data_IF_880458500690
#
_entry.id   IF_880458500690
#
_cell.length_a   1.000
_cell.length_b   1.000
_cell.length_c   1.000
_cell.angle_alpha   90.00
_cell.angle_beta   90.00
_cell.angle_gamma   90.00
#
_symmetry.space_group_name_H-M   'P 1'
#
loop_
_entity.id
_entity.type
_entity.pdbx_description
1 polymer ?
#
# COMPACT_ATOMS: atom_id res chain seq x y z
N UNK A 1 -24.60 -26.35 18.44
CA UNK A 1 -25.23 -25.47 17.48
C UNK A 1 -24.09 -24.54 16.63
N UNK A 2 -23.61 -24.64 15.27
CA UNK A 2 -22.87 -23.50 15.06
C UNK A 2 -23.75 -22.87 14.41
N UNK A 3 -23.95 -21.05 14.89
CA UNK A 3 -24.02 -19.83 14.14
C UNK A 3 -23.72 -19.98 12.54
N UNK A 4 -24.13 -19.80 11.66
CA UNK A 4 -23.51 -19.00 10.29
C UNK A 4 -23.29 -18.26 10.55
N UNK A 5 -22.16 -17.55 10.11
CA UNK A 5 -22.14 -16.09 9.85
C UNK A 5 -22.58 -15.50 8.53
N UNK A 6 -23.45 -14.40 8.77
CA UNK A 6 -24.37 -14.29 7.81
C UNK A 6 -23.28 -13.07 6.83
N UNK A 7 -23.34 -13.22 5.18
CA UNK A 7 -22.83 -12.70 4.41
C UNK A 7 -23.11 -11.50 4.40
N UNK A 8 -22.12 -10.66 5.18
CA UNK A 8 -22.78 -9.24 4.73
C UNK A 8 -21.97 -8.75 2.94
N UNK A 9 -22.92 -8.20 2.12
CA UNK A 9 -22.69 -7.68 0.70
C UNK A 9 -21.46 -6.72 0.80
N UNK A 10 -20.46 -7.18 -0.13
CA UNK A 10 -19.91 -6.15 -0.79
C UNK A 10 -20.56 -4.77 -0.69
N UNK A 11 -19.32 -4.50 -0.32
CA UNK A 11 -18.87 -2.78 -0.53
C UNK A 11 -19.03 -2.84 -1.90
N UNK A 12 -19.29 -1.46 -3.06
CA UNK A 12 -19.37 -1.16 -3.83
C UNK A 12 -17.95 -0.42 -3.61
N UNK A 13 -16.80 -0.93 -4.47
CA UNK A 13 -15.79 -0.44 -4.75
C UNK A 13 -15.28 1.40 -5.14
N UNK A 14 -16.54 2.10 -5.65
CA UNK A 14 -16.57 3.21 -5.61
C UNK A 14 -16.70 3.95 -4.05
N UNK A 15 -16.38 3.71 -2.91
CA UNK A 15 -16.40 4.43 -1.68
C UNK A 15 -14.98 4.31 -1.54
N UNK A 16 -14.18 4.49 -2.42
CA UNK A 16 -12.54 4.60 -1.59
C UNK A 16 -12.68 6.34 -1.64
N UNK A 17 -13.49 6.89 -0.78
CA UNK A 17 -13.29 8.54 -0.79
C UNK A 17 -13.57 8.69 0.97
N UNK A 18 -13.62 7.89 2.08
CA UNK A 18 -14.10 8.19 3.39
C UNK A 18 -12.52 8.23 4.01
N UNK A 19 -12.24 9.65 4.57
CA UNK A 19 -10.96 9.79 5.22
C UNK A 19 -10.85 9.41 6.49
N UNK A 20 -11.58 8.36 7.11
CA UNK A 20 -10.96 7.60 8.21
C UNK A 20 -10.11 6.09 8.18
N UNK A 21 -9.12 6.37 8.64
CA UNK A 21 -7.94 5.26 8.93
C UNK A 21 -8.80 3.92 10.05
N UNK A 22 -9.33 3.35 9.05
CA UNK A 22 -10.27 1.96 9.89
C UNK A 22 -9.14 1.21 9.59
N UNK A 23 -8.47 1.11 10.71
CA UNK A 23 -7.90 -0.08 11.62
C UNK A 23 -9.18 -1.10 11.66
N UNK A 24 -9.46 -2.14 11.27
CA UNK A 24 -10.36 -2.64 12.11
C UNK A 24 -9.70 -3.41 13.58
N UNK A 25 -10.88 -2.82 14.27
CA UNK A 25 -10.35 -3.05 16.02
C UNK A 25 -9.65 -4.06 16.16
N UNK A 26 -10.33 -5.66 15.61
CA UNK A 26 -10.68 -6.98 16.09
C UNK A 26 -9.63 -7.45 14.78
N UNK A 27 -8.64 -7.26 13.85
CA UNK A 27 -8.33 -7.82 12.98
C UNK A 27 -6.85 -7.88 13.49
N UNK A 28 -6.37 -9.56 13.46
CA UNK A 28 -4.87 -9.95 13.67
C UNK A 28 -4.41 -9.53 12.29
N UNK A 29 -3.39 -8.42 11.88
CA UNK A 29 -2.55 -8.04 10.89
C UNK A 29 -1.01 -9.28 10.91
N UNK A 30 -1.78 -10.11 11.55
CA UNK A 30 0.11 -11.21 11.87
C UNK A 30 -0.18 -12.48 10.77
N UNK A 31 -1.69 -12.31 10.55
CA UNK A 31 -2.23 -13.89 10.10
C UNK A 31 -1.70 -13.87 8.49
N UNK A 32 -1.85 -15.02 7.94
CA UNK A 32 -2.04 -15.43 6.50
C UNK A 32 -3.56 -14.42 5.51
N UNK A 33 -3.16 -13.35 5.74
CA UNK A 33 -4.11 -12.25 5.11
C UNK A 33 -3.20 -11.28 4.18
N UNK A 34 -3.69 -10.86 2.71
CA UNK A 34 -3.21 -9.88 2.25
C UNK A 34 -3.81 -8.87 2.20
N UNK A 35 -2.71 -7.45 1.92
CA UNK A 35 -3.02 -6.61 3.06
C UNK A 35 -3.21 -5.17 1.02
N UNK A 36 -3.88 -4.48 1.23
CA UNK A 36 -3.74 -3.37 0.57
C UNK A 36 -3.40 -2.19 1.43
N UNK A 37 -2.57 -1.68 1.02
CA UNK A 37 -2.03 -0.31 1.56
C UNK A 37 -2.40 0.85 0.50
N UNK A 38 -2.58 2.10 1.32
CA UNK A 38 -2.61 3.22 0.62
C UNK A 38 -1.91 4.33 1.36
N UNK A 39 -0.88 4.91 1.20
CA UNK A 39 0.03 5.41 2.36
C UNK A 39 -0.14 6.96 1.48
N UNK A 40 -0.62 8.15 1.90
CA UNK A 40 -0.71 9.28 1.23
C UNK A 40 0.93 10.23 1.86
N UNK A 41 0.81 10.96 1.33
CA UNK A 41 1.91 12.11 1.14
C UNK A 41 1.11 13.82 1.92
N UNK A 42 1.90 13.96 3.12
CA UNK A 42 1.12 14.93 3.90
C UNK A 42 1.04 16.26 2.84
N UNK A 43 1.62 16.19 1.80
CA UNK A 43 1.91 17.43 0.90
C UNK A 43 2.02 16.97 -0.61
N UNK A 44 1.50 18.00 -1.28
CA UNK A 44 1.41 17.90 -2.77
C UNK A 44 2.33 17.25 -3.62
N UNK A 45 1.72 16.01 -4.14
CA UNK A 45 2.56 15.18 -5.01
C UNK A 45 4.53 15.64 -4.97
N UNK A 46 4.72 14.59 -4.14
CA UNK A 46 6.23 14.90 -3.74
C UNK A 46 6.66 14.14 -4.66
N UNK A 47 5.95 12.87 -5.19
CA UNK A 47 6.73 11.46 -6.14
C UNK A 47 6.89 12.34 -7.42
N UNK A 48 6.39 13.33 -7.74
CA UNK A 48 6.99 13.78 -9.10
C UNK A 48 8.27 14.00 -9.12
N UNK A 49 9.18 14.07 -8.11
CA UNK A 49 10.46 14.33 -7.80
C UNK A 49 11.23 12.86 -8.13
N UNK A 50 11.90 12.12 -9.12
CA UNK A 50 12.68 11.45 -9.51
C UNK A 50 13.35 10.37 -8.10
N UNK A 51 14.40 11.43 -7.40
CA UNK A 51 14.88 10.54 -6.55
C UNK A 51 14.44 10.38 -5.50
N UNK A 52 13.14 11.10 -5.09
CA UNK A 52 12.04 11.03 -3.88
C UNK A 52 10.92 9.94 -4.26
N UNK A 53 10.41 9.20 -5.66
CA UNK A 53 10.12 8.19 -5.96
C UNK A 53 11.09 6.67 -5.97
N UNK A 54 12.06 7.33 -6.76
CA UNK A 54 13.55 6.05 -6.37
C UNK A 54 13.48 5.69 -5.00
N UNK A 55 13.69 6.85 -4.18
CA UNK A 55 13.88 6.14 -3.01
C UNK A 55 12.60 5.80 -2.08
N UNK A 56 11.44 5.69 -2.55
CA UNK A 56 10.22 5.11 -1.84
C UNK A 56 10.05 4.00 -2.60
N UNK A 57 10.14 3.61 -3.41
CA UNK A 57 10.27 2.39 -4.25
C UNK A 57 11.25 1.31 -4.26
N UNK A 58 12.42 1.81 -3.68
CA UNK A 58 13.55 1.15 -3.09
C UNK A 58 13.36 1.01 -1.61
N UNK A 59 12.77 1.83 -0.71
CA UNK A 59 12.60 1.27 0.75
C UNK A 59 11.38 0.29 0.50
N UNK A 60 9.98 0.24 0.11
CA UNK A 60 8.93 -0.61 -0.07
C UNK A 60 9.73 -1.97 -0.41
N UNK A 61 10.78 -2.37 -1.25
CA UNK A 61 11.45 -3.65 -1.19
C UNK A 61 12.59 -4.27 -0.52
N UNK A 62 13.35 -3.04 0.39
CA UNK A 62 13.86 -3.62 1.16
C UNK A 62 13.09 -3.50 2.43
N UNK A 63 12.30 -2.93 2.89
CA UNK A 63 11.35 -3.57 3.92
C UNK A 63 10.72 -4.65 4.28
N UNK A 64 10.13 -4.79 2.91
CA UNK A 64 9.36 -6.50 2.76
C UNK A 64 10.05 -7.51 3.00
N UNK A 65 11.30 -7.44 1.91
CA UNK A 65 12.41 -8.33 2.28
C UNK A 65 13.11 -8.43 4.01
N UNK A 66 13.64 -7.04 4.34
CA UNK A 66 14.04 -7.33 5.68
C UNK A 66 13.19 -7.73 7.00
N UNK A 67 11.82 -7.68 6.85
CA UNK A 67 10.75 -7.94 7.63
C UNK A 67 10.13 -9.42 7.06
N UNK A 68 10.27 -10.02 6.41
CA UNK A 68 9.90 -11.26 5.69
C UNK A 68 8.25 -11.30 5.14
N UNK A 69 7.91 -9.85 4.55
CA UNK A 69 6.64 -9.60 4.20
C UNK A 69 6.76 -10.19 2.65
N UNK A 70 5.64 -10.83 1.78
CA UNK A 70 5.76 -10.93 0.66
C UNK A 70 5.12 -9.93 0.18
N UNK A 71 5.97 -9.26 -1.15
CA UNK A 71 5.33 -8.04 -1.96
C UNK A 71 4.96 -8.70 -3.14
N UNK A 72 3.85 -8.40 -3.47
CA UNK A 72 3.15 -8.89 -4.47
C UNK A 72 3.19 -7.71 -5.78
N UNK A 73 3.00 -6.55 -4.64
CA UNK A 73 3.43 -5.30 -6.40
C UNK A 73 3.07 -4.23 -5.32
N UNK A 74 3.31 -2.96 -6.68
CA UNK A 74 3.30 -1.60 -5.76
C UNK A 74 3.08 -0.45 -7.10
N UNK A 75 1.89 0.21 -7.02
CA UNK A 75 2.55 1.66 -7.44
C UNK A 75 2.07 2.97 -6.76
N UNK A 76 3.49 3.53 -7.08
CA UNK A 76 3.69 4.95 -6.51
C UNK A 76 3.52 6.29 -7.99
N UNK A 77 1.88 6.71 -6.95
CA UNK A 77 1.57 7.93 -7.82
C UNK A 77 1.73 8.79 -7.44
N UNK A 78 1.79 10.47 -8.03
CA UNK A 78 2.38 11.35 -7.47
C UNK A 78 2.60 12.04 -6.16
N UNK A 79 0.77 11.63 -5.43
CA UNK A 79 0.27 12.14 -4.12
C UNK A 79 0.56 10.87 -3.03
N UNK A 80 0.65 9.76 -3.59
CA UNK A 80 0.51 8.43 -2.77
C UNK A 80 0.68 7.17 -2.98
N UNK A 81 1.22 6.20 -2.41
CA UNK A 81 1.52 4.87 -2.50
C UNK A 81 0.74 3.63 -2.58
N UNK A 82 0.41 3.19 -3.23
CA UNK A 82 0.06 1.99 -3.10
C UNK A 82 0.87 0.45 -3.43
N UNK A 83 0.38 -0.45 -2.04
CA UNK A 83 1.39 -1.56 -1.87
C UNK A 83 -0.01 -2.91 -1.69
N UNK A 84 0.77 -3.89 -2.19
CA UNK A 84 -0.32 -4.85 -1.84
C UNK A 84 0.91 -6.26 -1.46
N UNK A 85 1.03 -6.37 -0.36
CA UNK A 85 2.15 -7.29 0.70
C UNK A 85 1.05 -8.30 1.40
N UNK A 86 1.71 -9.17 2.00
CA UNK A 86 1.38 -10.54 2.93
C UNK A 86 2.28 -10.26 3.93
N UNK A 87 1.91 -10.50 5.52
CA UNK A 87 2.53 -10.89 7.05
C UNK A 87 2.88 -11.95 6.77
N UNK A 88 2.43 -12.88 6.21
CA UNK A 88 2.36 -14.46 6.12
C UNK A 88 3.40 -14.92 6.27
N UNK A 89 3.72 -15.79 7.43
CA UNK A 89 5.45 -16.23 8.04
C UNK A 89 6.23 -14.75 8.67
N UNK A 90 5.91 -13.96 8.30
CA UNK A 90 6.68 -12.88 8.90
C UNK A 90 7.10 -13.05 10.62
N UNK A 91 5.92 -13.02 11.45
CA UNK A 91 6.00 -13.00 13.06
C UNK A 91 6.04 -11.45 13.64
N UNK A 92 5.60 -11.19 12.18
CA UNK A 92 6.03 -9.33 12.36
C UNK A 92 5.04 -8.61 11.88
N UNK A 93 4.28 -7.73 13.36
CA UNK A 93 2.88 -6.96 12.83
C UNK A 93 3.31 -5.85 11.75
N UNK A 94 2.01 -5.82 11.12
CA UNK A 94 1.84 -4.16 9.83
C UNK A 94 2.22 -3.16 10.76
N UNK A 95 2.10 -2.65 12.37
CA UNK A 95 2.26 -1.47 12.87
C UNK A 95 4.00 -1.86 12.38
N UNK A 96 4.92 -2.02 12.79
CA UNK A 96 6.26 -2.06 12.94
C UNK A 96 6.73 -2.03 11.43
N UNK A 97 5.99 -2.50 10.43
CA UNK A 97 6.54 -1.92 8.79
C UNK A 97 6.37 -0.93 8.98
N UNK A 98 5.07 -0.39 8.85
CA UNK A 98 4.53 0.77 8.58
C UNK A 98 5.48 2.11 9.48
N UNK A 99 5.97 1.58 10.67
CA UNK A 99 6.19 2.80 11.47
C UNK A 99 8.21 2.77 11.23
N UNK A 100 8.60 1.17 10.43
CA UNK A 100 9.71 1.38 10.52
C UNK A 100 9.95 2.44 8.67
N UNK A 101 8.93 1.83 7.79
CA UNK A 101 9.11 2.23 6.51
C UNK A 101 8.99 3.96 6.74
N UNK A 102 7.61 4.51 7.43
CA UNK A 102 7.42 5.93 7.80
C UNK A 102 8.67 6.80 8.15
N UNK A 103 9.27 6.30 9.05
CA UNK A 103 10.35 6.50 9.96
C UNK A 103 11.42 7.15 8.69
N UNK A 104 11.79 5.88 8.34
CA UNK A 104 13.21 5.87 7.46
C UNK A 104 12.93 6.87 6.39
N UNK A 105 11.80 6.44 5.72
CA UNK A 105 11.60 7.71 4.30
C UNK A 105 11.03 8.73 4.86
N UNK A 106 10.78 9.28 5.81
CA UNK A 106 10.78 10.93 6.39
C UNK A 106 12.09 11.21 6.46
N UNK A 107 12.98 10.61 7.40
CA UNK A 107 14.16 10.96 7.39
C UNK A 107 15.28 10.89 6.02
N UNK A 108 15.13 10.08 5.08
CA UNK A 108 15.87 10.09 3.80
C UNK A 108 15.27 11.55 2.89
N UNK A 109 13.57 11.66 3.11
CA UNK A 109 13.43 12.92 2.33
C UNK A 109 13.75 14.38 2.72
N UNK A 110 13.91 14.25 4.39
CA UNK A 110 14.80 15.56 4.74
C UNK A 110 16.02 15.75 3.97
N UNK A 111 16.78 14.75 3.84
CA UNK A 111 18.14 14.80 3.29
C UNK A 111 17.81 15.42 1.57
N UNK A 112 17.03 15.08 1.73
CA UNK A 112 16.96 15.34 -0.17
C UNK A 112 15.44 16.95 0.08
N UNK A 113 15.56 17.75 1.14
CA UNK A 113 15.21 19.37 1.21
C UNK A 113 13.65 19.40 1.49
N UNK A 114 13.02 17.49 1.92
CA UNK A 114 11.95 17.53 2.35
C UNK A 114 11.58 18.20 3.77
N UNK A 115 10.57 19.06 4.56
CA UNK A 115 10.22 18.79 5.75
C UNK A 115 9.18 18.47 6.20
N UNK A 116 9.04 17.59 7.68
CA UNK A 116 8.52 16.93 7.85
C UNK A 116 6.91 18.20 8.45
N UNK A 117 5.75 17.26 8.67
CA UNK A 117 5.46 15.49 8.00
C UNK A 117 5.66 15.24 6.79
N UNK A 118 6.31 13.89 6.21
CA UNK A 118 6.40 13.73 5.02
C UNK A 118 5.05 12.64 4.55
N UNK A 119 4.40 12.15 5.48
CA UNK A 119 3.20 11.30 5.39
C UNK A 119 2.08 11.55 6.57
N UNK A 120 1.04 11.46 5.92
CA UNK A 120 -0.01 11.44 6.52
C UNK A 120 -0.13 10.77 7.69
N UNK A 121 -0.66 11.12 9.07
CA UNK A 121 -0.73 10.29 10.23
C UNK A 121 -2.17 9.00 10.00
N UNK A 122 -3.39 8.88 9.28
CA UNK A 122 -3.69 8.31 8.65
C UNK A 122 -3.46 7.64 7.01
N UNK A 123 -2.91 6.59 7.23
CA UNK A 123 -3.07 5.37 6.03
C UNK A 123 -4.44 4.92 5.85
N UNK A 124 -4.84 4.27 4.70
CA UNK A 124 -6.11 3.85 4.32
C UNK A 124 -5.23 2.21 4.58
N UNK A 125 -6.23 1.62 4.86
CA UNK A 125 -5.48 -0.38 5.39
C UNK A 125 -7.01 -0.97 4.87
N UNK A 126 -6.56 -1.66 3.61
CA UNK A 126 -7.90 -2.77 2.89
C UNK A 126 -7.20 -3.82 3.16
N UNK A 127 -7.65 -4.69 4.33
CA UNK A 127 -7.57 -6.17 4.33
C UNK A 127 -8.57 -6.90 2.73
N UNK A 128 -7.84 -7.60 2.28
CA UNK A 128 -8.33 -8.62 1.03
C UNK A 128 -9.26 -9.53 1.69
N UNK A 129 -10.53 -9.83 1.37
CA UNK A 129 -11.32 -10.61 1.72
C UNK A 129 -11.03 -12.25 0.94
N UNK A 130 -11.45 -12.82 1.54
CA UNK A 130 -11.51 -14.55 0.98
C UNK A 130 -12.48 -14.13 -0.71
N UNK A 131 -13.13 -13.42 -0.62
CA UNK A 131 -13.94 -12.74 -1.98
C UNK A 131 -12.79 -12.11 -2.89
N UNK A 132 -11.59 -11.46 -2.45
CA UNK A 132 -10.94 -10.90 -3.34
C UNK A 132 -9.87 -11.55 -3.56
N UNK A 133 -9.00 -12.18 -4.18
CA UNK A 133 -7.83 -12.60 -4.67
C UNK A 133 -6.67 -11.29 -5.30
N UNK A 134 -5.68 -11.77 -4.75
CA UNK A 134 -4.16 -10.83 -4.56
C UNK A 134 -4.24 -10.52 -5.55
N UNK A 135 -4.42 -11.38 -7.06
CA UNK A 135 -4.59 -11.11 -8.48
C UNK A 135 -5.02 -9.56 -8.77
N UNK A 136 -6.81 -9.58 -8.25
CA UNK A 136 -7.68 -9.19 -8.20
C UNK A 136 -7.60 -7.57 -8.25
N UNK A 137 -6.87 -7.85 -7.25
CA UNK A 137 -6.36 -6.02 -6.46
C UNK A 137 -5.20 -5.74 -6.69
N UNK A 138 -4.09 -6.57 -6.83
CA UNK A 138 -3.09 -6.06 -7.79
C UNK A 138 -2.80 -5.46 -9.25
N UNK A 139 -4.28 -6.08 -10.12
CA UNK A 139 -4.53 -5.64 -11.34
C UNK A 139 -5.35 -3.95 -11.25
N UNK A 140 -6.12 -4.08 -10.43
CA UNK A 140 -6.96 -3.28 -9.94
C UNK A 140 -5.70 -1.69 -9.81
N UNK A 141 -4.39 -2.33 -8.85
CA UNK A 141 -3.64 -1.76 -8.66
C UNK A 141 -2.45 -1.05 -9.22
N UNK A 142 -2.51 -1.51 -10.13
CA UNK A 142 -1.27 -1.13 -11.46
C UNK A 142 -1.93 -0.41 -12.43
N UNK A 143 -3.41 -0.53 -11.81
CA UNK A 143 -4.07 0.54 -13.27
C UNK A 143 -4.44 2.14 -13.02
N UNK A 144 -4.15 2.36 -11.28
CA UNK A 144 -4.20 3.83 -11.16
C UNK A 144 -3.39 4.52 -11.77
N UNK A 145 -2.60 4.26 -12.68
CA UNK A 145 -1.65 5.35 -13.10
C UNK A 145 -2.48 5.62 -14.77
N UNK A 146 -3.12 4.63 -15.07
CA UNK A 146 -3.67 4.86 -16.48
C UNK A 146 -5.28 5.83 -16.02
N UNK A 147 -6.00 5.11 -15.09
CA UNK A 147 -7.34 5.91 -14.64
C UNK A 147 -6.96 7.15 -14.39
N UNK A 148 -5.75 7.67 -13.91
CA UNK A 148 -5.36 9.13 -13.55
C UNK A 148 -4.93 9.44 -15.11
N UNK A 149 -4.91 9.22 -16.03
CA UNK A 149 -4.47 10.08 -16.99
C UNK A 149 -2.69 10.46 -17.18
N UNK A 150 -2.10 9.74 -16.52
CA UNK A 150 -0.56 9.87 -16.02
C UNK A 150 0.40 8.59 -17.26
N UNK A 151 -0.28 7.67 -17.42
CA UNK A 151 -0.08 6.68 -18.70
C UNK A 151 -1.11 5.83 -19.56
N UNK A 152 -0.16 5.82 -20.45
CA UNK A 152 -1.20 5.11 -21.46
C UNK A 152 -1.16 4.06 -21.12
N UNK A 153 -0.66 2.68 -20.82
CA UNK A 153 -0.28 1.54 -19.93
C UNK A 153 -0.03 1.65 -18.89
N UNK A 154 -0.13 0.74 -18.16
CA UNK A 154 0.93 0.76 -16.39
C UNK A 154 2.19 0.41 -16.72
N UNK A 155 2.25 -0.74 -17.81
CA UNK A 155 4.11 -0.86 -17.68
C UNK A 155 4.79 0.36 -18.24
N UNK A 156 4.52 1.09 -18.47
CA UNK A 156 4.27 2.51 -19.39
C UNK A 156 5.29 3.23 -17.91
N UNK A 157 4.19 2.99 -16.47
CA UNK A 157 4.55 4.16 -15.30
C UNK A 157 5.75 3.43 -14.82
N UNK A 158 7.09 4.38 -14.86
CA UNK A 158 8.36 3.83 -14.09
C UNK A 158 8.08 3.68 -12.49
N UNK A 159 7.21 3.87 -11.66
CA UNK A 159 6.96 3.77 -10.37
C UNK A 159 6.17 2.08 -10.09
N UNK A 160 5.36 1.98 -11.07
CA UNK A 160 4.95 0.43 -10.69
C UNK A 160 5.50 -0.65 -10.84
N UNK A 161 5.39 -1.70 -10.06
CA UNK A 161 6.36 -2.87 -10.16
C UNK A 161 5.13 -4.19 -9.74
N UNK A 162 5.35 -5.26 -10.65
CA UNK A 162 4.41 -6.50 -10.04
C UNK A 162 5.30 -7.70 -10.05
N UNK A 163 4.71 -8.59 -9.01
CA UNK A 163 6.26 -9.53 -8.07
C UNK A 163 5.43 -10.80 -8.85
N UNK A 164 3.85 -10.71 -8.99
CA UNK A 164 3.19 -12.02 -9.03
C UNK A 164 2.58 -12.06 -10.36
N UNK A 165 2.01 -12.94 -10.86
CA UNK A 165 1.62 -13.41 -12.66
C UNK A 165 0.02 -12.61 -11.77
N UNK A 166 -0.62 -11.70 -12.70
CA UNK A 166 -1.92 -11.47 -12.83
C UNK A 166 -2.54 -11.55 -14.31
#
# INVERSE_FOLDING_TARGET
MRRRRENTPLRDLRTYGSTRAVRLPDCDYSGDIDIHLTLRADRMAPFKHRDLAQMICKNVEFYCRRLRYTLYGYCLMPDHLHVLLSPAGSGTALSRWLDSFKSYTTHESMKLGRRPPFWQRSGNDHICRAAETAEKVLAYLVENPVRAGLAERWEGWPWTKVLMEI
#
